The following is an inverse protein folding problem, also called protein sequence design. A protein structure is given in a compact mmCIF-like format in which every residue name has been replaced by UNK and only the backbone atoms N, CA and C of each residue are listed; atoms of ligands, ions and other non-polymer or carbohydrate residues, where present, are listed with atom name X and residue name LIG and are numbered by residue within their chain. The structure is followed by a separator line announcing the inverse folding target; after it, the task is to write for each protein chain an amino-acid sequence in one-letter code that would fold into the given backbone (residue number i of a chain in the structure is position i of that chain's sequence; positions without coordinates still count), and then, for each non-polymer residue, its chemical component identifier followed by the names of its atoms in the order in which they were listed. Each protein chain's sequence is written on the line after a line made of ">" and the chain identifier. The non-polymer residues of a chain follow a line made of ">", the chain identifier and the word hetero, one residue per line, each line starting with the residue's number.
data_IF_584604089803
#
_entry.id   IF_584604089803
#
_cell.length_a   1.000
_cell.length_b   1.000
_cell.length_c   1.000
_cell.angle_alpha   90.00
_cell.angle_beta   90.00
_cell.angle_gamma   90.00
#
_symmetry.space_group_name_H-M   'P 1'
#
loop_
_entity.id
_entity.type
_entity.pdbx_description
1 polymer ?
#
# COMPACT_ATOMS: atom_id res chain seq x y z
N UNK A 1 -16.00 -11.62 -21.97
CA UNK A 1 -15.07 -10.36 -22.16
C UNK A 1 -13.76 -10.88 -20.87
N UNK A 2 -12.51 -10.96 -21.83
CA UNK A 2 -11.22 -11.28 -20.40
C UNK A 2 -11.08 -10.01 -19.26
N UNK A 3 -10.71 -10.34 -18.59
CA UNK A 3 -10.42 -9.53 -16.95
C UNK A 3 -9.21 -9.04 -17.10
N UNK A 4 -9.11 -7.85 -16.67
CA UNK A 4 -7.73 -6.97 -16.54
C UNK A 4 -6.78 -7.49 -15.96
N UNK A 5 -5.71 -7.69 -15.90
CA UNK A 5 -4.31 -8.05 -15.28
C UNK A 5 -3.90 -7.03 -14.24
N UNK A 6 -3.73 -7.19 -12.83
CA UNK A 6 -2.73 -6.47 -12.01
C UNK A 6 -1.65 -5.57 -12.50
N UNK A 7 -1.34 -4.21 -13.16
CA UNK A 7 -0.96 -3.62 -13.58
C UNK A 7 0.47 -3.95 -12.78
N UNK A 8 0.51 -3.68 -11.64
CA UNK A 8 2.28 -4.16 -10.76
C UNK A 8 2.88 -5.45 -11.55
N UNK A 9 1.58 -6.68 -11.22
CA UNK A 9 2.30 -7.78 -11.45
C UNK A 9 2.74 -7.84 -13.16
N UNK A 10 2.10 -7.04 -13.75
CA UNK A 10 2.47 -7.48 -15.49
C UNK A 10 3.78 -6.25 -15.81
N UNK A 11 4.65 -5.48 -14.62
CA UNK A 11 5.73 -4.74 -14.97
C UNK A 11 7.02 -5.41 -13.81
N UNK A 12 6.53 -6.79 -13.23
CA UNK A 12 7.36 -7.70 -12.43
C UNK A 12 8.00 -7.70 -13.15
N UNK A 13 9.88 -7.36 -12.96
CA UNK A 13 10.81 -8.08 -13.14
C UNK A 13 11.04 -6.86 -14.61
N UNK A 14 10.47 -5.94 -15.10
CA UNK A 14 10.57 -5.06 -15.95
C UNK A 14 11.12 -3.56 -15.16
N UNK A 15 9.94 -3.02 -14.52
CA UNK A 15 10.41 -1.74 -13.76
C UNK A 15 9.93 -1.73 -12.35
N UNK A 16 9.01 -2.89 -11.77
CA UNK A 16 8.83 -3.12 -10.61
C UNK A 16 9.75 -4.93 -9.87
N UNK A 17 10.47 -4.30 -8.73
CA UNK A 17 10.60 -5.79 -8.25
C UNK A 17 9.45 -6.00 -6.65
N UNK A 18 9.66 -7.31 -6.55
CA UNK A 18 8.78 -8.39 -5.66
C UNK A 18 9.14 -7.19 -4.18
N UNK A 19 7.17 -7.23 -3.57
CA UNK A 19 7.27 -7.11 -1.83
C UNK A 19 7.48 -8.02 -0.76
N UNK A 20 8.17 -9.13 -1.36
CA UNK A 20 8.93 -10.11 -0.96
C UNK A 20 10.05 -10.58 -1.21
N UNK A 21 11.55 -10.23 -1.15
CA UNK A 21 12.49 -10.53 -1.79
C UNK A 21 13.39 -11.86 -0.93
N UNK A 22 12.95 -13.10 -0.86
CA UNK A 22 13.35 -14.16 -0.23
C UNK A 22 13.50 -15.18 -1.07
N UNK A 23 14.38 -16.12 -0.74
CA UNK A 23 14.55 -17.74 -1.59
C UNK A 23 14.08 -18.29 -0.35
N UNK A 24 13.17 -19.15 -0.96
CA UNK A 24 12.15 -20.33 0.15
C UNK A 24 11.70 -21.65 -0.10
N UNK A 25 13.02 -22.40 -0.16
CA UNK A 25 13.30 -24.01 -0.74
C UNK A 25 12.28 -24.88 0.07
N UNK A 26 12.32 -25.79 0.91
CA UNK A 26 10.96 -26.50 1.18
C UNK A 26 10.04 -25.93 2.04
N UNK A 27 10.86 -24.77 3.12
CA UNK A 27 9.52 -24.01 3.78
C UNK A 27 8.85 -22.69 3.22
N UNK A 28 8.82 -22.73 1.44
CA UNK A 28 8.23 -21.21 1.53
C UNK A 28 6.66 -21.47 1.46
N UNK A 29 6.27 -21.95 1.41
CA UNK A 29 4.61 -22.08 2.29
C UNK A 29 4.49 -21.10 3.54
N UNK A 30 5.39 -21.82 4.27
CA UNK A 30 5.14 -21.63 5.97
C UNK A 30 5.30 -20.38 5.79
N UNK A 31 6.55 -19.55 5.11
CA UNK A 31 7.15 -18.44 5.07
C UNK A 31 6.31 -17.17 4.46
N UNK A 32 5.58 -17.57 3.37
CA UNK A 32 4.62 -17.23 2.93
C UNK A 32 3.53 -16.56 3.75
N UNK A 33 3.39 -17.97 4.27
CA UNK A 33 1.86 -17.59 5.69
C UNK A 33 2.10 -16.29 6.85
N UNK A 34 3.86 -16.15 7.17
CA UNK A 34 3.97 -15.74 8.01
C UNK A 34 4.20 -13.79 7.47
N UNK A 35 4.63 -13.95 5.84
CA UNK A 35 4.64 -12.67 5.37
C UNK A 35 3.42 -12.20 5.26
N UNK A 36 2.28 -13.09 5.20
CA UNK A 36 0.86 -12.13 4.96
C UNK A 36 0.22 -11.77 6.81
N UNK A 37 0.71 -12.63 7.10
CA UNK A 37 0.62 -12.57 8.87
C UNK A 37 1.17 -11.00 9.26
N UNK A 38 1.81 -10.72 8.65
CA UNK A 38 3.38 -9.55 9.08
C UNK A 38 2.49 -8.78 9.13
N UNK A 39 2.33 -8.37 7.32
CA UNK A 39 1.19 -8.01 6.75
C UNK A 39 0.40 -6.79 7.28
N UNK A 40 -0.62 -8.39 7.27
CA UNK A 40 -1.91 -7.87 7.76
C UNK A 40 -1.63 -7.24 9.31
N UNK A 41 -0.81 -7.65 10.59
CA UNK A 41 -0.82 -7.54 11.73
C UNK A 41 0.03 -5.72 11.45
N UNK A 42 0.99 -5.54 10.48
CA UNK A 42 1.90 -4.39 10.39
C UNK A 42 0.60 -3.02 10.08
N UNK A 43 0.04 -3.52 8.81
CA UNK A 43 -1.49 -2.44 8.35
C UNK A 43 -2.40 -2.34 8.91
N UNK A 44 -3.05 -3.19 10.11
CA UNK A 44 -4.01 -2.63 11.53
C UNK A 44 -3.24 -1.91 11.97
N UNK A 45 -2.04 -2.21 12.50
CA UNK A 45 -1.67 -1.66 14.11
C UNK A 45 -1.08 -0.37 13.11
N UNK A 46 -0.54 0.03 12.12
CA UNK A 46 -0.35 1.22 11.39
C UNK A 46 -1.23 1.99 10.07
N UNK A 47 -2.76 1.95 10.86
CA UNK A 47 -3.71 2.02 9.71
C UNK A 47 -3.55 3.67 10.40
N UNK A 48 -3.06 4.24 10.80
CA UNK A 48 -3.15 6.01 11.14
C UNK A 48 -1.83 6.84 9.73
N UNK A 49 -0.84 5.65 9.89
CA UNK A 49 0.23 6.57 9.39
C UNK A 49 0.90 6.17 7.82
N UNK A 50 -0.65 6.29 7.36
CA UNK A 50 -0.71 5.92 5.88
C UNK A 50 0.31 5.19 5.16
N UNK A 51 0.69 3.76 5.17
CA UNK A 51 1.74 3.18 5.04
C UNK A 51 0.97 2.83 3.67
N UNK A 52 2.17 2.84 2.35
CA UNK A 52 2.20 2.81 0.75
C UNK A 52 2.60 1.59 0.86
N UNK A 53 3.78 0.69 1.23
CA UNK A 53 3.65 -0.57 1.06
C UNK A 53 5.08 -0.78 2.12
N UNK A 54 4.66 -2.19 2.25
CA UNK A 54 5.86 -3.59 3.36
C UNK A 54 6.47 -3.84 2.35
N UNK A 55 8.37 -4.05 2.41
CA UNK A 55 9.19 -5.13 1.74
C UNK A 55 9.49 -5.41 2.81
N UNK A 56 9.71 -6.97 2.50
CA UNK A 56 10.08 -8.00 3.37
C UNK A 56 11.02 -9.09 2.82
N UNK A 57 12.31 -8.71 3.53
CA UNK A 57 13.48 -9.56 3.43
C UNK A 57 13.77 -10.56 3.98
N UNK A 58 14.25 -11.94 3.41
CA UNK A 58 14.63 -12.65 4.87
C UNK A 58 16.09 -13.33 4.02
N UNK A 59 16.68 -13.02 5.20
CA UNK A 59 18.33 -14.05 5.59
C UNK A 59 17.64 -15.32 6.27
N UNK A 60 18.55 -15.97 6.52
CA UNK A 60 18.84 -17.38 7.43
C UNK A 60 18.66 -16.88 8.12
N UNK A 61 18.92 -15.65 9.35
CA UNK A 61 18.62 -15.55 10.59
C UNK A 61 18.09 -14.38 10.76
N UNK A 62 17.52 -13.31 9.94
CA UNK A 62 17.24 -12.01 10.16
C UNK A 62 16.08 -11.78 8.79
N UNK A 63 15.19 -11.43 9.62
CA UNK A 63 14.17 -10.60 8.89
C UNK A 63 13.98 -9.15 8.59
N UNK A 64 14.18 -8.60 7.76
CA UNK A 64 14.11 -7.20 7.20
C UNK A 64 12.78 -6.90 7.05
N UNK A 65 12.53 -5.72 7.70
CA UNK A 65 10.91 -5.05 7.09
C UNK A 65 11.53 -3.99 7.05
N UNK A 66 10.68 -3.46 5.38
CA UNK A 66 11.10 -2.22 5.33
C UNK A 66 9.61 -1.71 5.16
N UNK A 67 9.44 -0.43 6.04
CA UNK A 67 8.23 0.24 5.67
C UNK A 67 7.94 1.44 5.18
N UNK A 68 7.42 1.15 4.23
CA UNK A 68 7.35 2.81 3.10
C UNK A 68 6.16 3.63 4.08
N UNK A 69 6.29 4.63 4.49
CA UNK A 69 5.16 5.27 4.95
C UNK A 69 5.35 7.04 4.57
N UNK A 70 3.82 7.59 4.54
CA UNK A 70 3.63 9.20 4.41
C UNK A 70 3.90 9.91 5.58
N UNK A 71 4.19 9.49 6.71
CA UNK A 71 4.16 10.04 8.14
C UNK A 71 4.84 8.91 9.01
N UNK A 72 6.89 8.76 8.88
CA UNK A 72 7.68 8.38 9.40
C UNK A 72 6.88 8.43 11.14
N UNK A 73 6.70 9.72 11.49
CA UNK A 73 6.96 9.93 13.09
C UNK A 73 5.74 9.27 13.77
N UNK A 74 5.09 8.94 13.35
CA UNK A 74 3.66 8.45 13.93
C UNK A 74 3.95 6.45 13.85
N UNK A 75 5.19 6.06 13.19
CA UNK A 75 5.23 5.11 13.01
C UNK A 75 6.76 4.60 14.42
N UNK A 76 7.27 5.89 13.93
CA UNK A 76 9.06 5.75 15.09
C UNK A 76 8.37 6.39 16.64
N UNK A 77 7.44 6.88 17.31
CA UNK A 77 6.70 7.42 17.89
C UNK A 77 7.66 8.32 18.75
N UNK A 78 7.53 8.60 20.08
CA UNK A 78 8.54 9.56 20.88
C UNK A 78 9.90 8.92 21.15
N UNK A 79 10.99 9.66 20.50
CA UNK A 79 12.10 8.56 21.29
C UNK A 79 12.08 7.15 20.49
N UNK A 80 11.55 6.88 19.21
CA UNK A 80 11.68 5.67 19.26
C UNK A 80 11.10 4.37 20.00
N UNK A 81 10.24 4.69 20.92
CA UNK A 81 9.36 3.67 21.56
C UNK A 81 8.85 2.75 20.89
N UNK A 82 8.11 3.18 19.83
CA UNK A 82 6.75 2.54 19.16
C UNK A 82 7.66 1.51 18.10
N UNK A 83 8.76 2.00 17.91
CA UNK A 83 8.94 1.11 16.57
C UNK A 83 9.65 -0.46 17.66
N UNK A 84 10.59 -0.08 18.63
CA UNK A 84 11.16 -1.07 19.79
C UNK A 84 9.99 -2.19 19.91
N UNK A 85 8.65 -1.00 20.64
CA UNK A 85 7.91 -2.31 21.00
C UNK A 85 7.10 -3.02 19.64
N UNK A 86 6.81 -2.69 18.90
CA UNK A 86 6.43 -3.32 17.54
C UNK A 86 7.48 -4.29 16.94
N UNK A 87 9.32 -4.33 17.28
CA UNK A 87 9.97 -5.03 17.32
C UNK A 87 9.91 -5.73 18.13
N UNK A 88 9.61 -5.89 19.02
CA UNK A 88 9.11 -7.00 20.24
C UNK A 88 8.08 -7.82 20.25
N UNK A 89 6.45 -7.11 19.79
CA UNK A 89 5.63 -8.01 19.20
C UNK A 89 5.94 -8.55 18.46
N UNK A 90 6.24 -8.10 17.33
CA UNK A 90 6.83 -9.42 16.16
C UNK A 90 7.49 -10.05 16.35
N UNK A 91 8.81 -9.99 17.14
CA UNK A 91 9.66 -10.93 17.85
C UNK A 91 9.10 -12.38 18.65
N UNK A 92 7.58 -12.13 19.74
CA UNK A 92 7.38 -12.82 20.39
C UNK A 92 6.48 -13.63 18.99
N UNK A 93 5.71 -12.89 18.43
CA UNK A 93 4.53 -13.38 17.26
C UNK A 93 5.65 -14.76 15.95
N UNK A 94 6.54 -14.30 16.24
CA UNK A 94 7.19 -15.46 14.75
C UNK A 94 8.90 -15.83 15.36
N UNK A 95 9.48 -15.54 16.87
CA UNK A 95 10.33 -16.31 16.93
C UNK A 95 11.91 -16.01 16.38
N UNK A 96 11.26 -15.38 15.27
CA UNK A 96 13.02 -14.73 14.38
C UNK A 96 13.66 -13.31 15.11
N UNK A 97 14.84 -13.07 14.40
CA UNK A 97 15.32 -11.78 14.70
C UNK A 97 14.51 -11.08 13.70
N UNK A 98 14.45 -9.60 13.90
CA UNK A 98 13.14 -8.87 13.26
C UNK A 98 14.11 -7.62 12.94
N UNK A 99 14.38 -6.75 11.60
CA UNK A 99 14.76 -5.52 11.75
C UNK A 99 13.84 -5.08 11.47
N UNK A 100 13.17 -3.53 12.07
CA UNK A 100 12.20 -2.77 10.99
C UNK A 100 13.06 -1.64 10.19
N UNK A 101 13.01 -1.29 9.11
CA UNK A 101 13.43 -0.39 8.70
C UNK A 101 12.16 0.87 8.27
N UNK A 102 12.31 2.42 8.56
CA UNK A 102 11.41 2.84 7.95
C UNK A 102 11.56 4.53 6.83
N UNK A 103 11.14 3.91 5.55
CA UNK A 103 11.56 4.76 4.57
C UNK A 103 10.34 5.84 3.96
N UNK A 104 10.55 7.39 4.24
CA UNK A 104 9.97 8.29 3.92
C UNK A 104 9.71 8.65 2.76
N UNK A 105 7.98 8.25 2.22
CA UNK A 105 7.92 8.54 0.77
C UNK A 105 7.28 10.25 0.66
N UNK A 106 7.85 10.85 -0.06
CA UNK A 106 8.12 12.21 -0.30
C UNK A 106 7.43 12.73 -0.97
N UNK A 107 6.33 12.20 -1.57
CA UNK A 107 5.34 12.83 -2.59
C UNK A 107 4.02 11.31 -2.46
N UNK A 108 3.18 11.76 -1.05
CA UNK A 108 2.14 10.67 -0.97
C UNK A 108 1.48 10.66 -1.94
N UNK A 109 0.68 12.02 -2.86
CA UNK A 109 -0.14 12.35 -3.36
C UNK A 109 0.14 11.40 -5.00
N UNK A 110 1.42 11.08 -4.99
CA UNK A 110 1.76 9.64 -6.57
C UNK A 110 1.76 8.18 -5.58
N UNK A 111 1.29 8.22 -4.63
CA UNK A 111 0.92 6.80 -4.17
C UNK A 111 -0.78 6.13 -3.96
N UNK A 112 -0.79 5.24 -4.86
CA UNK A 112 -1.85 4.87 -5.25
C UNK A 112 -2.68 4.51 -4.12
N UNK A 113 -2.01 3.57 -3.19
CA UNK A 113 -2.24 3.13 -2.11
C UNK A 113 -3.34 4.16 -0.74
N UNK A 114 -1.88 5.26 -0.90
CA UNK A 114 -1.98 6.46 0.37
C UNK A 114 -3.14 7.03 -0.18
N UNK A 115 -3.15 7.27 -1.35
CA UNK A 115 -4.43 8.32 -2.05
C UNK A 115 -5.65 7.24 -1.67
N UNK A 116 -6.14 6.02 -2.51
CA UNK A 116 -7.29 5.39 -2.03
C UNK A 116 -7.44 5.24 -0.66
N UNK A 117 -7.04 5.02 0.21
CA UNK A 117 -6.65 5.05 2.10
C UNK A 117 -7.48 6.17 2.10
N UNK A 118 -6.91 7.86 1.80
CA UNK A 118 -7.77 8.83 2.26
C UNK A 118 -8.99 8.84 1.77
N UNK A 119 -9.26 8.60 0.59
CA UNK A 119 -10.53 8.88 -0.21
C UNK A 119 -11.44 8.03 0.52
N UNK A 120 -11.06 6.63 0.69
CA UNK A 120 -11.48 5.81 2.13
C UNK A 120 -12.16 6.49 3.38
N UNK A 121 -11.37 7.13 4.09
CA UNK A 121 -11.73 7.84 5.20
C UNK A 121 -12.73 8.88 4.95
N UNK A 122 -12.21 9.70 4.27
CA UNK A 122 -12.84 10.46 3.79
C UNK A 122 -14.19 10.49 3.55
N UNK A 123 -14.65 9.00 2.85
CA UNK A 123 -15.88 8.43 2.48
C UNK A 123 -16.77 8.16 4.07
N UNK A 124 -15.93 7.35 4.63
CA UNK A 124 -16.16 7.32 6.46
C UNK A 124 -16.36 7.84 7.06
N UNK A 125 -15.57 9.53 6.64
CA UNK A 125 -15.99 10.73 6.98
C UNK A 125 -17.88 11.41 7.01
N UNK A 126 -18.24 10.72 6.49
CA UNK A 126 -19.70 11.15 5.53
C UNK A 126 -19.20 12.66 4.63
N UNK A 127 -18.14 12.58 4.02
CA UNK A 127 -18.28 13.06 2.81
C UNK A 127 -18.54 12.84 1.77
N UNK A 128 -19.00 13.65 0.51
CA UNK A 128 -19.87 13.02 -0.45
C UNK A 128 -18.45 12.39 -1.49
N UNK A 129 -18.62 10.97 -1.59
CA UNK A 129 -17.25 10.35 -2.62
C UNK A 129 -16.86 11.07 -3.91
N UNK A 130 -17.63 11.77 -4.46
CA UNK A 130 -17.82 12.61 -5.46
C UNK A 130 -16.85 13.94 -4.92
N UNK A 131 -17.09 14.49 -4.13
CA UNK A 131 -16.17 15.45 -3.72
C UNK A 131 -14.83 14.90 -3.33
N UNK A 132 -14.66 13.79 -2.27
CA UNK A 132 -13.03 13.26 -2.17
C UNK A 132 -12.32 13.00 -3.19
N UNK A 133 -12.50 12.25 -4.02
CA UNK A 133 -12.39 11.68 -5.37
C UNK A 133 -12.12 12.52 -5.93
N UNK A 134 -12.75 13.68 -6.43
CA UNK A 134 -12.16 15.19 -7.28
C UNK A 134 -11.05 15.85 -6.72
N UNK A 135 -11.28 16.34 -5.10
CA UNK A 135 -9.86 16.55 -4.53
C UNK A 135 -8.59 15.74 -4.32
N UNK A 136 -9.02 14.38 -4.81
CA UNK A 136 -7.74 13.08 -4.80
C UNK A 136 -7.13 13.88 -6.20
N UNK A 137 -8.24 13.94 -7.22
CA UNK A 137 -7.29 13.60 -8.58
C UNK A 137 -6.82 14.80 -8.72
N UNK A 138 -7.10 16.00 -8.52
CA UNK A 138 -6.55 17.52 -8.33
C UNK A 138 -5.53 17.57 -7.96
N UNK A 139 -5.23 16.95 -6.41
CA UNK A 139 -3.74 17.21 -5.62
C UNK A 139 -2.95 16.11 -6.31
N UNK A 140 -3.24 14.78 -7.14
CA UNK A 140 -2.56 13.92 -7.59
C UNK A 140 -1.64 14.58 -8.84
N UNK A 141 -2.66 15.11 -9.70
CA UNK A 141 -2.60 15.90 -10.83
C UNK A 141 -1.40 17.35 -10.62
N UNK A 142 -1.65 18.25 -9.40
CA UNK A 142 -0.94 18.83 -9.36
C UNK A 142 0.50 18.06 -8.61
N UNK A 143 0.55 17.05 -8.08
CA UNK A 143 1.77 16.76 -7.51
C UNK A 143 2.70 15.77 -8.42
N UNK A 144 2.22 16.09 -10.19
CA UNK A 144 3.06 16.27 -11.32
C UNK A 144 2.83 14.30 -11.85
N UNK A 145 1.27 14.22 -11.87
CA UNK A 145 1.14 12.15 -12.10
C UNK A 145 0.52 12.62 -13.84
N UNK A 146 1.31 12.30 -14.36
CA UNK A 146 0.51 12.32 -16.03
C UNK A 146 -1.21 11.67 -16.35
N UNK A 147 -1.46 10.95 -15.18
CA UNK A 147 -2.91 10.67 -15.33
C UNK A 147 -3.47 9.92 -14.05
N UNK A 148 -4.66 9.49 -13.71
CA UNK A 148 -5.08 9.51 -12.51
C UNK A 148 -6.51 8.49 -13.14
N UNK A 149 -6.84 7.30 -12.68
CA UNK A 149 -7.87 6.42 -12.19
C UNK A 149 -8.19 6.08 -10.89
N UNK A 150 -9.79 6.74 -10.90
CA UNK A 150 -10.05 5.96 -9.66
C UNK A 150 -11.81 5.31 -9.95
N UNK A 151 -11.48 3.94 -9.35
CA UNK A 151 -12.81 3.04 -9.23
C UNK A 151 -13.79 3.13 -8.17
N UNK A 152 -14.53 3.81 -7.94
CA UNK A 152 -15.33 3.21 -6.72
C UNK A 152 -16.82 2.39 -6.66
N UNK A 153 -16.90 1.28 -6.22
CA UNK A 153 -17.88 0.21 -5.96
C UNK A 153 -18.73 0.25 -5.23
N UNK A 154 -20.22 0.00 -4.83
CA UNK A 154 -21.05 -0.04 -3.63
C UNK A 154 -22.50 0.60 -3.80
N UNK A 155 -22.98 0.37 -2.93
CA UNK A 155 -24.36 1.38 -2.69
C UNK A 155 -24.01 2.54 -2.30
N UNK A 156 -23.63 3.36 -3.83
CA UNK A 156 -22.98 4.55 -3.64
C UNK A 156 -24.06 5.40 -3.44
N UNK A 157 -24.64 6.70 -2.20
CA UNK A 157 -25.82 7.29 -1.42
C UNK A 157 -27.10 6.42 -1.28
N UNK A 158 -26.47 5.60 -0.49
CA UNK A 158 -27.64 4.07 -0.12
C UNK A 158 -28.65 4.18 -1.31
N UNK A 159 -27.98 3.74 -2.64
CA UNK A 159 -29.15 3.00 -3.74
C UNK A 159 -28.88 1.47 -3.28
N UNK A 160 -29.90 0.88 -3.75
CA UNK A 160 -30.60 -0.18 -3.66
C UNK A 160 -29.30 -1.19 -4.06
N UNK A 161 -29.62 -1.32 -5.18
CA UNK A 161 -28.00 -1.99 -6.24
C UNK A 161 -26.92 -1.16 -5.97
N UNK A 162 -26.08 -1.76 -5.92
CA UNK A 162 -24.53 -1.70 -6.25
C UNK A 162 -23.87 -0.57 -7.36
N UNK A 163 -23.27 0.17 -7.65
CA UNK A 163 -23.32 0.33 -9.00
C UNK A 163 -21.78 0.79 -8.94
N UNK A 164 -21.14 0.77 -9.81
CA UNK A 164 -19.79 1.09 -10.35
C UNK A 164 -19.25 2.42 -10.57
N UNK A 165 -18.84 3.33 -10.38
CA UNK A 165 -18.39 4.80 -11.02
C UNK A 165 -17.14 4.85 -11.13
N UNK A 166 -16.78 5.34 -12.11
CA UNK A 166 -15.21 5.64 -12.61
C UNK A 166 -14.76 6.94 -12.78
N UNK A 167 -13.86 7.33 -12.09
CA UNK A 167 -12.87 8.73 -12.56
C UNK A 167 -12.01 8.73 -13.57
N UNK A 168 -11.74 9.10 -14.54
CA UNK A 168 -10.20 9.30 -15.21
C UNK A 168 -9.73 10.72 -15.39
N UNK A 169 -8.86 10.96 -14.99
CA UNK A 169 -8.03 12.40 -15.49
C UNK A 169 -6.99 11.66 -16.41
N UNK A 170 -6.11 12.56 -17.41
CA UNK A 170 -4.88 12.69 -18.01
C UNK A 170 -4.77 11.22 -18.45
N UNK A 171 -3.51 10.65 -18.61
CA UNK A 171 -2.87 9.63 -19.59
C UNK A 171 -3.03 8.04 -18.63
N UNK A 172 -3.11 7.17 -18.63
CA UNK A 172 -3.07 5.78 -18.08
C UNK A 172 -2.60 4.66 -18.64
N UNK A 173 -1.75 4.44 -19.18
CA UNK A 173 -1.22 3.78 -20.50
C UNK A 173 -0.90 2.08 -19.80
N UNK A 174 -1.96 1.25 -19.91
CA UNK A 174 -1.89 0.33 -18.89
C UNK A 174 -1.25 -0.72 -20.20
N UNK A 175 -1.51 -0.51 -21.07
CA UNK A 175 -0.60 -2.35 -22.29
C UNK A 175 0.90 -1.78 -22.74
N UNK A 176 1.50 -0.43 -21.72
CA UNK A 176 2.78 0.07 -22.36
C UNK A 176 3.90 -0.67 -20.55
N UNK A 177 4.48 -1.96 -20.76
CA UNK A 177 5.37 -2.46 -19.76
C UNK A 177 5.95 -1.00 -19.14
N UNK A 178 6.78 -0.37 -19.76
CA UNK A 178 7.72 0.47 -19.55
C UNK A 178 6.97 1.78 -18.47
N UNK A 179 5.65 2.02 -18.76
CA UNK A 179 4.96 2.98 -18.04
C UNK A 179 5.12 2.49 -16.75
N UNK A 180 5.48 3.55 -15.52
CA UNK A 180 5.30 3.02 -14.52
C UNK A 180 4.22 3.69 -13.54
N UNK A 181 3.48 2.46 -13.53
CA UNK A 181 1.70 2.87 -13.29
C UNK A 181 2.05 1.94 -11.30
N UNK A 182 1.49 2.97 -10.53
CA UNK A 182 0.75 2.08 -9.34
C UNK A 182 -0.49 1.74 -9.17
N UNK A 183 -0.77 0.84 -8.25
CA UNK A 183 -2.13 0.08 -8.56
C UNK A 183 -2.16 0.02 -6.67
#
# INVERSE_FOLDING_TARGET
>A
MGQKVNPISNRLGIIRGWDSNWFGGKNFGDNLVEDRKIRKYLNERLAKASVSRIVIERTLKLVTITICTARPGIVIGKGGQDVDKLKEELKKLYKKDIQINIFEVKKPELDANIVANNIARQVEGKISYRRAIKMAVQNTMRAGAEGIKVQITGRLNGAEMARKEMFKEGRTPLHTFRADIDY
#
